data_IF_899902712324
#
_entry.id   IF_899902712324
#
_cell.length_a   1.000
_cell.length_b   1.000
_cell.length_c   1.000
_cell.angle_alpha   90.00
_cell.angle_beta   90.00
_cell.angle_gamma   90.00
#
_symmetry.space_group_name_H-M   'P 1'
#
loop_
_entity.id
_entity.type
_entity.pdbx_description
1 polymer ?
#
# COMPACT_ATOMS: atom_id res chain seq x y z
N UNK A 1 9.69 34.94 7.34
CA UNK A 1 9.26 35.65 5.99
C UNK A 1 7.95 35.41 5.38
N UNK A 2 7.04 36.05 5.04
CA UNK A 2 5.75 36.18 4.54
C UNK A 2 6.01 35.33 3.12
N UNK A 3 5.18 34.14 3.57
CA UNK A 3 4.22 33.29 1.50
C UNK A 3 3.16 33.73 1.25
N UNK A 4 3.37 34.26 0.16
CA UNK A 4 1.59 34.34 -0.31
C UNK A 4 1.79 33.44 -1.43
N UNK A 5 0.30 32.82 -1.77
CA UNK A 5 -0.09 32.30 -3.54
C UNK A 5 -0.88 33.20 -4.34
N UNK A 6 -0.40 33.33 -5.86
CA UNK A 6 -0.91 34.37 -6.57
C UNK A 6 -1.67 33.21 -7.44
N UNK A 7 -2.94 32.89 -7.34
CA UNK A 7 -3.56 31.94 -8.59
C UNK A 7 -3.53 32.82 -9.68
N UNK A 8 -2.87 32.91 -10.59
CA UNK A 8 -2.73 33.17 -12.42
C UNK A 8 -3.60 32.47 -13.14
N UNK A 9 -4.63 33.55 -13.97
CA UNK A 9 -5.84 33.07 -14.57
C UNK A 9 -5.77 34.24 -15.83
N UNK A 10 -6.30 33.94 -17.05
CA UNK A 10 -5.88 34.51 -18.40
C UNK A 10 -6.47 35.95 -18.30
N UNK A 11 -7.64 35.78 -16.97
CA UNK A 11 -9.01 37.08 -17.12
C UNK A 11 -9.94 36.80 -18.06
N UNK A 12 -11.06 36.88 -17.91
CA UNK A 12 -11.97 36.66 -18.28
C UNK A 12 -13.22 37.87 -18.32
N UNK A 13 -13.64 38.21 -19.37
CA UNK A 13 -14.60 39.81 -18.84
C UNK A 13 -16.34 39.15 -18.78
N UNK A 14 -16.14 37.70 -18.56
CA UNK A 14 -17.49 37.07 -18.03
C UNK A 14 -17.25 36.90 -16.43
N UNK A 15 -18.08 37.31 -15.50
CA UNK A 15 -18.25 37.48 -14.23
C UNK A 15 -18.07 35.87 -13.41
N UNK A 16 -18.83 34.93 -14.29
CA UNK A 16 -18.98 33.89 -13.53
C UNK A 16 -17.85 33.16 -13.76
N UNK A 17 -16.78 33.14 -14.94
CA UNK A 17 -15.26 32.65 -14.22
C UNK A 17 -14.50 33.31 -13.60
N UNK A 18 -14.99 34.18 -13.09
CA UNK A 18 -14.14 34.67 -12.25
C UNK A 18 -14.81 34.43 -11.09
N UNK A 19 -15.73 34.19 -10.16
CA UNK A 19 -16.49 33.83 -9.26
C UNK A 19 -15.72 32.23 -9.00
N UNK A 20 -15.74 31.47 -10.23
CA UNK A 20 -15.57 29.74 -10.01
C UNK A 20 -14.14 30.12 -9.64
N UNK A 21 -13.14 30.40 -10.08
CA UNK A 21 -11.75 31.09 -9.80
C UNK A 21 -11.34 31.47 -8.35
N UNK A 22 -12.52 32.22 -7.50
CA UNK A 22 -12.31 32.97 -6.05
C UNK A 22 -12.83 31.69 -5.15
N UNK A 23 -14.51 30.46 -5.81
CA UNK A 23 -13.97 29.41 -4.75
C UNK A 23 -13.04 28.73 -4.69
N UNK A 24 -12.53 28.61 -6.14
CA UNK A 24 -11.35 27.83 -5.62
C UNK A 24 -9.74 28.23 -4.94
N UNK A 25 -9.94 29.69 -5.02
CA UNK A 25 -9.10 30.36 -4.05
C UNK A 25 -8.90 30.18 -2.65
N UNK A 26 -10.47 30.56 -2.27
CA UNK A 26 -10.71 30.23 -1.01
C UNK A 26 -10.99 28.39 -0.73
N UNK A 27 -10.86 27.67 -1.27
CA UNK A 27 -10.85 26.08 -1.44
C UNK A 27 -9.22 25.96 -0.53
N UNK A 28 -8.07 26.52 -1.80
CA UNK A 28 -7.10 26.74 -1.44
C UNK A 28 -6.34 26.76 -0.11
N UNK A 29 -6.67 28.24 0.32
CA UNK A 29 -6.52 28.81 1.55
C UNK A 29 -6.80 28.58 2.43
N UNK A 30 -8.54 27.98 2.56
CA UNK A 30 -8.38 27.26 3.83
C UNK A 30 -7.98 25.91 3.87
N UNK A 31 -8.07 24.95 2.88
CA UNK A 31 -6.47 23.88 3.43
C UNK A 31 -5.29 23.73 3.25
N UNK A 32 -4.69 25.09 2.73
CA UNK A 32 -3.17 25.37 2.53
C UNK A 32 -2.64 26.07 4.21
N UNK A 33 -4.05 27.13 4.81
CA UNK A 33 -3.31 28.08 5.68
C UNK A 33 -2.63 28.64 5.36
N UNK A 34 -2.11 29.48 4.18
CA UNK A 34 -1.75 30.59 3.72
C UNK A 34 -2.06 31.25 2.93
N UNK A 35 -2.13 32.74 2.66
CA UNK A 35 -2.68 33.80 2.15
C UNK A 35 -2.69 33.34 0.64
N UNK A 36 -4.01 33.42 -0.07
CA UNK A 36 -4.17 32.97 -1.21
C UNK A 36 -4.83 34.14 -2.39
N UNK A 37 -4.22 34.85 -3.21
CA UNK A 37 -5.07 35.89 -3.53
C UNK A 37 -5.04 35.74 -5.07
N UNK A 38 -6.12 36.08 -5.67
CA UNK A 38 -6.12 35.04 -7.52
C UNK A 38 -6.25 36.74 -8.21
N UNK A 39 -5.53 36.55 -8.96
CA UNK A 39 -4.85 37.69 -10.63
C UNK A 39 -5.00 37.27 -11.62
N UNK A 40 -5.26 38.11 -12.61
CA UNK A 40 -5.02 37.94 -13.97
C UNK A 40 -4.07 38.35 -14.76
N UNK A 41 -3.47 37.85 -15.83
CA UNK A 41 -2.71 38.38 -16.73
C UNK A 41 -2.88 39.70 -17.78
N UNK A 42 -4.80 39.48 -17.85
CA UNK A 42 -5.26 40.37 -18.71
C UNK A 42 -6.74 40.67 -18.27
N UNK A 43 -7.27 41.58 -19.07
CA UNK A 43 -8.88 41.89 -18.97
C UNK A 43 -9.76 42.24 -17.80
N UNK A 44 -9.25 41.81 -16.62
CA UNK A 44 -10.08 42.09 -15.16
C UNK A 44 -8.90 42.52 -14.14
N UNK A 45 -8.96 42.66 -13.04
CA UNK A 45 -8.45 43.65 -12.20
C UNK A 45 -8.55 42.22 -11.14
N UNK A 46 -7.89 42.14 -10.41
CA UNK A 46 -6.38 42.85 -9.76
C UNK A 46 -5.45 41.97 -11.25
N UNK A 47 -4.25 43.22 -11.92
CA UNK A 47 -3.68 42.83 -12.58
C UNK A 47 -2.68 42.06 -11.90
N UNK A 48 -1.72 40.78 -12.11
CA UNK A 48 -0.81 40.33 -11.20
C UNK A 48 0.57 41.35 -10.92
N UNK A 49 0.74 41.98 -11.90
CA UNK A 49 1.48 42.92 -11.75
C UNK A 49 1.65 44.14 -10.80
N UNK A 50 0.05 44.30 -10.22
CA UNK A 50 -0.33 45.54 -9.77
C UNK A 50 -0.28 44.91 -8.06
N UNK A 51 -0.99 43.89 -8.04
CA UNK A 51 -1.40 42.88 -6.92
C UNK A 51 0.43 42.45 -6.14
N UNK A 52 1.47 41.80 -7.13
CA UNK A 52 2.87 41.99 -6.56
C UNK A 52 3.53 42.99 -5.73
N UNK A 53 2.75 44.06 -6.52
CA UNK A 53 3.94 44.85 -6.33
C UNK A 53 3.47 45.79 -4.94
N UNK A 54 1.89 45.70 -4.75
CA UNK A 54 1.13 45.83 -3.27
C UNK A 54 1.69 44.96 -2.20
N UNK A 55 1.73 43.41 -2.71
CA UNK A 55 1.60 42.71 -2.12
C UNK A 55 3.62 42.75 -0.91
N UNK A 56 4.46 43.42 -2.35
CA UNK A 56 5.83 43.54 -1.62
C UNK A 56 5.97 44.82 -0.68
N UNK A 57 5.00 45.74 -0.83
CA UNK A 57 5.13 46.94 0.02
C UNK A 57 4.05 46.82 1.35
N UNK A 58 3.29 45.45 2.00
CA UNK A 58 2.72 44.79 2.66
C UNK A 58 4.30 43.69 3.32
N UNK A 59 5.11 43.67 2.76
CA UNK A 59 6.34 42.65 3.43
C UNK A 59 6.11 41.96 2.81
N UNK A 60 5.39 40.86 2.10
CA UNK A 60 5.69 40.08 1.37
C UNK A 60 6.89 39.46 0.63
N UNK A 61 7.63 38.47 0.61
CA UNK A 61 9.36 38.20 0.08
C UNK A 61 9.00 36.68 -0.74
N UNK A 62 8.19 36.09 -0.22
CA UNK A 62 8.05 35.12 -1.33
C UNK A 62 6.61 34.41 -1.80
N UNK A 63 6.61 34.10 -2.82
CA UNK A 63 5.46 34.04 -3.62
C UNK A 63 5.54 32.85 -4.59
N UNK A 64 4.00 32.27 -4.66
CA UNK A 64 3.94 30.92 -5.02
C UNK A 64 3.05 31.39 -6.52
N UNK A 65 2.85 31.16 -7.57
CA UNK A 65 2.85 31.94 -8.54
C UNK A 65 2.23 30.05 -9.30
N UNK A 66 0.65 29.87 -8.77
CA UNK A 66 0.13 29.20 -9.35
C UNK A 66 -0.65 29.43 -10.66
N UNK A 67 -0.15 28.27 -11.83
CA UNK A 67 -1.22 28.88 -12.86
C UNK A 67 -2.11 27.58 -13.46
N UNK A 68 -3.25 28.21 -12.88
CA UNK A 68 -4.58 27.67 -13.43
C UNK A 68 -5.18 28.01 -14.90
N UNK A 69 -4.17 27.59 -15.67
CA UNK A 69 -4.41 27.98 -16.86
C UNK A 69 -5.16 26.34 -17.59
N UNK A 70 -5.81 26.33 -18.48
CA UNK A 70 -6.34 24.83 -18.99
C UNK A 70 -6.83 25.01 -20.32
N UNK A 71 -6.22 26.13 -21.02
CA UNK A 71 -5.64 25.99 -22.64
C UNK A 71 -4.34 26.36 -23.05
N UNK A 72 -4.16 26.46 -24.58
CA UNK A 72 -2.74 26.64 -25.20
C UNK A 72 -2.09 27.88 -24.40
N UNK A 73 -1.87 28.16 -23.45
CA UNK A 73 -0.93 29.34 -22.66
C UNK A 73 0.39 29.55 -22.89
N UNK A 74 1.40 28.52 -23.53
CA UNK A 74 2.26 28.86 -23.32
C UNK A 74 3.39 29.92 -24.02
N UNK A 75 2.71 31.02 -24.61
CA UNK A 75 3.27 32.48 -24.71
C UNK A 75 2.35 32.99 -23.80
N UNK A 76 1.84 33.05 -22.78
CA UNK A 76 1.31 33.72 -21.56
C UNK A 76 1.85 33.41 -20.57
N UNK A 77 2.53 31.75 -20.50
CA UNK A 77 3.31 31.67 -19.49
C UNK A 77 4.54 31.82 -19.49
N UNK A 78 4.77 31.95 -20.78
CA UNK A 78 6.71 32.08 -21.05
C UNK A 78 6.70 34.51 -20.91
N UNK A 79 5.87 34.79 -21.41
CA UNK A 79 5.54 36.09 -20.93
C UNK A 79 5.53 36.62 -19.56
N UNK A 80 4.27 36.02 -18.84
CA UNK A 80 4.41 36.12 -17.32
C UNK A 80 6.18 35.59 -16.24
N UNK A 81 6.21 34.28 -16.45
CA UNK A 81 7.76 33.93 -16.35
C UNK A 81 8.97 34.66 -16.80
N UNK A 82 8.75 35.65 -18.15
CA UNK A 82 9.64 36.45 -18.73
C UNK A 82 9.74 37.74 -18.19
N UNK A 83 8.89 37.79 -17.52
CA UNK A 83 8.79 39.27 -16.59
C UNK A 83 9.26 39.25 -15.59
N UNK A 84 9.46 37.76 -15.07
CA UNK A 84 10.40 38.01 -13.40
C UNK A 84 12.27 37.55 -14.34
N UNK A 85 11.96 37.00 -15.67
CA UNK A 85 13.31 36.36 -15.55
C UNK A 85 13.65 34.89 -15.28
N UNK A 86 12.24 34.29 -14.95
CA UNK A 86 12.66 32.86 -14.93
C UNK A 86 12.01 31.79 -15.91
N UNK A 87 12.76 30.97 -16.14
CA UNK A 87 12.31 29.73 -17.16
C UNK A 87 12.44 28.55 -16.76
N UNK A 88 12.46 28.14 -15.18
CA UNK A 88 12.05 26.46 -14.94
C UNK A 88 10.66 26.75 -13.90
N UNK A 89 9.61 25.86 -14.02
CA UNK A 89 8.81 25.04 -12.99
C UNK A 89 9.32 24.77 -12.40
N UNK A 90 8.47 24.52 -11.01
CA UNK A 90 8.77 24.19 -9.94
C UNK A 90 9.77 24.26 -9.18
N UNK A 91 10.68 25.17 -8.58
CA UNK A 91 11.72 25.65 -8.70
C UNK A 91 11.94 27.17 -8.16
N UNK A 92 12.48 27.30 -6.52
CA UNK A 92 12.64 28.31 -6.04
C UNK A 92 13.40 29.45 -6.55
N UNK A 93 13.32 30.62 -7.25
CA UNK A 93 13.59 31.40 -7.89
C UNK A 93 14.08 32.65 -7.14
N UNK A 94 15.74 33.80 -6.81
CA UNK A 94 15.42 34.48 -6.73
C UNK A 94 15.26 35.69 -7.68
N UNK A 95 14.43 36.68 -7.68
CA UNK A 95 14.45 37.47 -8.32
C UNK A 95 14.09 38.67 -8.02
N UNK A 96 15.09 39.99 -9.05
CA UNK A 96 14.45 41.26 -8.94
C UNK A 96 13.44 42.07 -8.95
N UNK A 97 12.64 42.62 -8.47
CA UNK A 97 11.26 43.37 -8.41
C UNK A 97 11.26 44.92 -7.91
N UNK A 98 11.94 45.58 -8.95
CA UNK A 98 11.96 46.94 -8.12
C UNK A 98 13.38 46.89 -7.81
N UNK A 99 13.30 48.00 -6.13
CA UNK A 99 14.15 47.75 -5.53
C UNK A 99 14.60 46.87 -4.46
N UNK A 100 13.46 45.49 -4.60
CA UNK A 100 13.37 44.48 -3.72
C UNK A 100 14.09 43.38 -4.46
N UNK A 101 14.23 42.55 -3.46
CA UNK A 101 14.68 40.99 -4.06
C UNK A 101 13.35 40.25 -3.41
N UNK A 102 13.01 39.11 -4.26
CA UNK A 102 11.88 38.64 -3.78
C UNK A 102 11.58 37.02 -4.47
N UNK A 103 11.43 35.62 -3.77
CA UNK A 103 11.84 34.41 -4.15
C UNK A 103 10.30 34.01 -4.92
N UNK A 104 10.54 33.53 -5.89
CA UNK A 104 9.32 33.07 -6.81
C UNK A 104 9.34 31.50 -6.96
N UNK A 105 8.01 30.86 -7.02
CA UNK A 105 7.73 30.03 -7.46
C UNK A 105 6.88 29.29 -8.60
N UNK A 106 7.04 28.98 -10.02
CA UNK A 106 5.75 28.85 -10.99
C UNK A 106 5.74 27.43 -10.75
N UNK A 107 4.35 26.75 -10.46
CA UNK A 107 3.72 25.83 -10.74
C UNK A 107 3.71 25.46 -12.21
N UNK A 108 3.76 23.99 -12.19
CA UNK A 108 2.86 23.98 -13.92
C UNK A 108 1.28 23.81 -14.30
N UNK A 109 1.08 24.74 -15.55
CA UNK A 109 -0.50 24.88 -15.78
C UNK A 109 -0.80 23.65 -15.34
N UNK A 110 -3.08 23.59 -15.56
CA UNK A 110 -3.34 22.65 -14.74
C UNK A 110 -3.82 21.65 -16.01
N UNK A 111 -3.55 22.24 -17.74
CA UNK A 111 -3.44 21.52 -18.54
C UNK A 111 -2.20 20.73 -18.78
N UNK A 112 -1.16 20.56 -18.00
CA UNK A 112 -0.42 19.61 -17.84
C UNK A 112 -0.97 18.37 -17.20
N UNK A 113 -1.90 18.22 -16.42
CA UNK A 113 -2.28 17.44 -14.93
C UNK A 113 -2.93 16.07 -15.96
N UNK A 114 -2.19 14.65 -15.74
CA UNK A 114 -2.85 14.12 -16.57
C UNK A 114 -4.57 13.83 -15.89
N UNK A 115 -4.57 13.75 -14.58
CA UNK A 115 -5.84 13.78 -13.79
C UNK A 115 -6.47 14.80 -14.36
N UNK A 116 -6.48 16.04 -14.91
CA UNK A 116 -7.59 16.86 -15.38
C UNK A 116 -7.73 16.19 -16.79
N UNK A 117 -7.15 15.38 -17.76
CA UNK A 117 -7.37 14.82 -18.76
C UNK A 117 -8.22 13.63 -18.44
N UNK A 118 -7.95 12.85 -17.25
CA UNK A 118 -8.62 11.26 -17.20
C UNK A 118 -10.45 11.80 -16.51
N UNK A 119 -10.71 13.26 -16.15
CA UNK A 119 -11.24 13.64 -15.05
C UNK A 119 -12.61 13.86 -16.05
N UNK A 120 -11.98 14.75 -16.97
CA UNK A 120 -12.65 15.09 -18.19
C UNK A 120 -13.17 13.88 -19.32
N UNK A 121 -12.18 12.61 -19.53
CA UNK A 121 -12.74 11.55 -20.20
C UNK A 121 -13.59 11.07 -19.38
N UNK A 122 -13.24 10.32 -18.28
CA UNK A 122 -14.32 9.96 -17.22
C UNK A 122 -15.84 10.61 -17.91
N UNK A 123 -16.14 12.14 -17.41
CA UNK A 123 -17.24 12.27 -17.18
C UNK A 123 -17.85 12.52 -19.22
N UNK A 124 -17.14 12.66 -20.14
CA UNK A 124 -17.44 11.84 -21.47
C UNK A 124 -18.05 10.64 -21.09
N UNK A 125 -17.02 9.56 -20.82
CA UNK A 125 -17.64 8.69 -21.35
C UNK A 125 -18.69 8.14 -20.32
N UNK A 126 -18.82 8.67 -19.12
CA UNK A 126 -20.04 8.52 -18.59
C UNK A 126 -21.42 8.75 -19.26
N UNK A 127 -21.71 10.00 -19.87
CA UNK A 127 -22.52 10.83 -20.56
C UNK A 127 -22.67 9.71 -21.71
N UNK A 128 -22.08 9.23 -22.54
CA UNK A 128 -21.91 8.25 -23.12
C UNK A 128 -22.86 6.69 -22.63
N UNK A 129 -22.03 6.44 -22.06
CA UNK A 129 -22.48 5.04 -21.68
C UNK A 129 -24.12 4.80 -20.88
N UNK A 130 -24.55 6.60 -20.33
CA UNK A 130 -25.96 6.93 -20.08
C UNK A 130 -26.55 6.58 -20.97
N UNK A 131 -26.62 7.44 -22.06
CA UNK A 131 -26.93 7.23 -24.06
C UNK A 131 -27.44 6.03 -23.98
N UNK A 132 -26.42 4.97 -24.07
CA UNK A 132 -26.32 3.62 -24.39
C UNK A 132 -26.83 2.64 -23.71
N UNK A 133 -28.08 3.12 -22.42
CA UNK A 133 -28.61 2.59 -21.42
C UNK A 133 -27.92 1.60 -20.53
N UNK A 134 -26.95 1.86 -20.31
CA UNK A 134 -25.57 0.84 -19.31
C UNK A 134 -25.79 1.81 -18.28
N UNK A 135 -26.91 1.18 -17.77
CA UNK A 135 -26.87 1.14 -16.03
C UNK A 135 -25.35 0.39 -15.49
N UNK A 136 -24.42 0.99 -14.95
CA UNK A 136 -23.75 0.16 -14.44
C UNK A 136 -24.44 0.06 -12.72
N UNK A 137 -24.84 -1.07 -13.05
CA UNK A 137 -25.57 -1.95 -11.60
C UNK A 137 -24.89 -2.84 -11.36
N UNK A 138 -23.91 -2.30 -9.77
CA UNK A 138 -23.46 -3.65 -9.09
C UNK A 138 -24.30 -4.24 -8.20
N UNK A 139 -24.46 -5.21 -8.15
CA UNK A 139 -25.19 -6.47 -7.56
C UNK A 139 -24.38 -6.54 -6.12
N UNK A 140 -24.49 -5.91 -5.62
CA UNK A 140 -23.97 -5.51 -3.70
C UNK A 140 -24.73 -6.72 -3.09
N UNK A 141 -24.26 -8.27 -3.03
CA UNK A 141 -25.33 -9.31 -2.57
C UNK A 141 -25.02 -8.89 -0.83
N UNK A 142 -25.73 -9.84 -0.08
CA UNK A 142 -24.89 -9.31 1.77
C UNK A 142 -23.80 -10.20 1.78
N UNK A 143 -22.78 -9.29 2.78
CA UNK A 143 -21.01 -9.84 2.23
C UNK A 143 -20.84 -11.58 3.42
N UNK A 144 -21.58 -11.98 3.93
CA UNK A 144 -21.81 -12.91 4.84
C UNK A 144 -22.22 -14.18 3.45
N UNK A 145 -23.18 -13.73 2.74
CA UNK A 145 -23.95 -14.95 1.46
C UNK A 145 -22.23 -14.87 0.74
N UNK A 146 -21.61 -13.75 0.22
CA UNK A 146 -20.88 -14.20 -1.00
C UNK A 146 -19.72 -14.61 0.02
N UNK A 147 -19.15 -14.40 1.22
CA UNK A 147 -18.31 -15.27 1.77
C UNK A 147 -18.57 -17.38 1.80
N UNK A 148 -19.77 -17.06 2.29
CA UNK A 148 -20.49 -18.86 2.49
C UNK A 148 -19.95 -19.28 0.82
N UNK A 149 -20.59 -18.30 0.05
CA UNK A 149 -20.84 -18.91 -1.43
C UNK A 149 -19.45 -19.29 -1.66
N UNK A 150 -18.38 -18.24 -1.67
CA UNK A 150 -17.33 -18.10 -2.02
C UNK A 150 -16.20 -19.12 -1.90
N UNK A 151 -15.75 -19.58 -0.31
CA UNK A 151 -15.38 -20.52 0.66
C UNK A 151 -16.03 -21.81 -0.03
N UNK A 152 -17.56 -22.31 -0.17
CA UNK A 152 -18.28 -22.91 -0.24
C UNK A 152 -17.30 -23.58 -1.30
N UNK A 153 -17.09 -23.00 -2.79
CA UNK A 153 -16.63 -23.13 -4.00
C UNK A 153 -15.12 -23.43 -3.57
N UNK A 154 -14.36 -22.87 -2.95
CA UNK A 154 -13.00 -23.10 -2.96
C UNK A 154 -13.13 -24.48 -1.66
N UNK A 155 -13.64 -24.99 -1.10
CA UNK A 155 -14.16 -25.97 -0.16
C UNK A 155 -14.22 -27.13 -0.99
N UNK A 156 -15.49 -26.81 -2.30
CA UNK A 156 -15.12 -28.08 -3.13
C UNK A 156 -14.11 -28.57 -4.05
N UNK A 157 -13.60 -26.99 -4.23
CA UNK A 157 -11.96 -28.10 -5.25
C UNK A 157 -11.56 -28.26 -4.43
N UNK A 158 -11.02 -27.96 -3.21
CA UNK A 158 -10.09 -28.81 -2.42
C UNK A 158 -10.41 -30.24 -1.93
N UNK A 159 -11.82 -30.50 -1.91
CA UNK A 159 -12.20 -31.33 -1.12
C UNK A 159 -11.94 -32.87 -2.90
N UNK A 160 -12.19 -32.11 -3.99
CA UNK A 160 -12.11 -33.04 -4.66
C UNK A 160 -10.82 -33.53 -5.09
N UNK A 161 -10.10 -33.06 -4.68
CA UNK A 161 -8.54 -33.14 -4.94
C UNK A 161 -7.85 -33.90 -3.99
N UNK A 162 -8.34 -33.16 -2.23
CA UNK A 162 -7.79 -34.16 -1.56
C UNK A 162 -8.70 -35.25 -0.70
N UNK A 163 -9.34 -36.12 -1.46
CA UNK A 163 -10.10 -36.96 -1.03
C UNK A 163 -9.96 -37.57 -0.24
N UNK A 164 -8.60 -37.99 -0.50
CA UNK A 164 -8.04 -38.85 1.63
C UNK A 164 -7.37 -38.28 2.01
N UNK A 165 -7.47 -36.97 2.62
CA UNK A 165 -7.22 -36.02 3.83
C UNK A 165 -7.90 -36.10 4.70
N UNK A 166 -7.65 -35.57 5.88
CA UNK A 166 -8.47 -35.63 6.88
C UNK A 166 -9.34 -33.60 6.75
N UNK A 167 -10.75 -33.84 7.14
CA UNK A 167 -11.46 -32.70 6.98
C UNK A 167 -10.42 -31.35 6.99
N UNK A 168 -10.02 -31.22 8.28
CA UNK A 168 -8.84 -30.00 8.58
C UNK A 168 -8.18 -29.66 7.58
N UNK A 169 -7.72 -30.65 6.90
CA UNK A 169 -6.31 -29.90 5.56
C UNK A 169 -7.48 -29.65 4.73
N UNK A 170 -8.57 -30.20 4.46
CA UNK A 170 -9.22 -29.54 2.95
C UNK A 170 -9.52 -27.90 3.55
N UNK A 171 -10.07 -27.91 4.78
CA UNK A 171 -10.65 -26.64 5.06
C UNK A 171 -9.06 -25.51 4.92
N UNK A 172 -8.16 -26.24 5.77
CA UNK A 172 -6.56 -25.04 5.74
C UNK A 172 -6.67 -24.45 4.05
N UNK A 173 -6.91 -25.79 3.25
CA UNK A 173 -6.41 -25.40 1.41
C UNK A 173 -7.73 -24.63 1.52
N UNK A 174 -8.60 -24.82 1.64
CA UNK A 174 -9.66 -24.07 1.13
C UNK A 174 -9.56 -22.97 1.26
N UNK A 175 -9.50 -22.71 2.48
CA UNK A 175 -8.75 -20.92 2.89
C UNK A 175 -7.61 -20.43 1.98
N UNK A 176 -6.74 -21.17 2.48
CA UNK A 176 -5.70 -20.79 1.33
C UNK A 176 -5.92 -20.38 -0.19
N UNK A 177 -6.86 -21.04 -0.95
CA UNK A 177 -7.43 -21.10 -2.44
C UNK A 177 -8.37 -19.96 -2.22
N UNK A 178 -9.34 -19.58 -1.15
CA UNK A 178 -10.59 -18.35 -1.37
C UNK A 178 -9.45 -17.28 -1.27
N UNK A 179 -8.36 -17.23 -0.31
CA UNK A 179 -7.51 -16.01 0.06
C UNK A 179 -6.85 -15.25 -1.01
N UNK A 180 -6.19 -16.30 -2.11
CA UNK A 180 -5.86 -16.64 -3.27
C UNK A 180 -5.70 -16.43 -4.64
N UNK A 181 -7.74 -16.96 -4.50
CA UNK A 181 -7.92 -17.15 -5.80
C UNK A 181 -7.35 -18.29 -6.70
N UNK A 182 -6.48 -19.13 -6.18
CA UNK A 182 -5.54 -20.30 -7.08
C UNK A 182 -5.90 -21.60 -6.51
N UNK A 183 -6.94 -22.33 -7.55
CA UNK A 183 -7.71 -23.26 -7.10
C UNK A 183 -6.34 -24.83 -7.16
N UNK A 184 -5.10 -24.35 -7.83
CA UNK A 184 -3.51 -25.37 -7.91
C UNK A 184 -3.49 -25.42 -6.58
N UNK A 185 -3.46 -24.62 -5.91
CA UNK A 185 -3.04 -24.60 -4.08
C UNK A 185 -3.80 -26.05 -3.55
N UNK A 186 -4.17 -26.77 -3.74
CA UNK A 186 -4.74 -28.06 -3.69
C UNK A 186 -3.90 -29.39 -4.18
N UNK A 187 -3.28 -28.55 -5.56
CA UNK A 187 -1.79 -29.91 -5.50
C UNK A 187 -0.82 -29.95 -5.46
N UNK A 188 -0.37 -28.22 -4.49
CA UNK A 188 0.52 -27.90 -4.22
C UNK A 188 1.22 -27.49 -2.48
N UNK A 189 0.02 -27.68 -2.49
CA UNK A 189 0.25 -28.36 -0.61
C UNK A 189 0.59 -28.78 0.41
N UNK A 190 1.45 -29.09 0.82
CA UNK A 190 2.16 -30.14 1.78
C UNK A 190 1.95 -29.61 3.06
N UNK A 191 1.59 -30.92 3.84
CA UNK A 191 0.99 -30.89 4.99
C UNK A 191 1.71 -32.06 5.89
N UNK A 192 2.23 -31.91 7.05
CA UNK A 192 2.65 -32.52 7.68
C UNK A 192 2.13 -33.53 8.73
N UNK A 193 1.73 -35.08 8.75
CA UNK A 193 0.93 -35.38 9.75
C UNK A 193 0.58 -35.07 10.76
N UNK A 194 1.56 -34.78 11.68
CA UNK A 194 1.06 -34.56 13.07
C UNK A 194 1.00 -32.70 13.48
N UNK A 195 1.16 -31.89 12.08
CA UNK A 195 0.77 -30.64 12.34
C UNK A 195 0.03 -30.41 13.27
N UNK A 196 -1.66 -30.60 12.88
CA UNK A 196 -2.40 -30.06 13.50
C UNK A 196 -2.42 -30.16 15.68
N UNK A 197 -1.92 -31.87 15.99
CA UNK A 197 -1.78 -31.68 17.29
C UNK A 197 -0.11 -31.22 17.72
N UNK A 198 0.23 -30.81 16.88
CA UNK A 198 1.91 -30.04 17.87
C UNK A 198 1.54 -28.73 18.16
N UNK A 199 0.76 -28.06 16.50
CA UNK A 199 0.40 -27.02 16.47
C UNK A 199 -0.70 -26.39 17.72
N UNK A 200 -1.64 -27.54 18.12
CA UNK A 200 -2.66 -27.02 18.97
C UNK A 200 -2.10 -27.06 20.13
N UNK A 201 -1.04 -28.05 20.76
CA UNK A 201 -0.31 -28.11 21.83
C UNK A 201 0.12 -26.87 22.10
N UNK A 202 0.81 -26.24 20.99
CA UNK A 202 1.91 -24.89 21.26
C UNK A 202 0.59 -23.90 21.96
N UNK A 203 -0.31 -24.01 21.28
CA UNK A 203 -1.43 -22.40 21.64
C UNK A 203 -2.17 -22.90 22.68
N UNK A 204 -2.47 -24.37 23.67
CA UNK A 204 -2.84 -24.28 24.59
C UNK A 204 -2.03 -24.02 25.64
N UNK A 205 -0.55 -24.21 25.59
CA UNK A 205 0.80 -23.97 26.62
C UNK A 205 0.43 -22.34 26.35
N UNK A 206 0.12 -21.93 25.24
CA UNK A 206 0.27 -20.01 25.38
C UNK A 206 1.61 -19.83 24.55
N UNK A 207 2.56 -20.60 24.15
CA UNK A 207 3.76 -20.21 22.85
C UNK A 207 3.07 -18.97 21.58
N UNK A 208 3.83 -17.79 21.92
CA UNK A 208 3.29 -16.92 20.87
C UNK A 208 3.63 -17.40 19.64
N UNK A 209 2.76 -16.96 18.61
CA UNK A 209 3.35 -17.38 17.02
C UNK A 209 4.22 -16.40 16.91
N UNK A 210 5.23 -16.49 16.08
CA UNK A 210 6.33 -15.76 15.83
C UNK A 210 6.03 -15.49 13.86
N UNK A 211 6.50 -14.51 13.42
CA UNK A 211 6.15 -14.44 12.05
C UNK A 211 7.20 -13.35 11.67
N UNK A 212 7.17 -13.97 9.95
CA UNK A 212 8.55 -13.05 9.08
C UNK A 212 8.59 -11.25 9.20
N UNK A 213 6.80 -11.16 8.71
CA UNK A 213 6.54 -9.44 8.23
C UNK A 213 5.37 -9.12 9.06
N UNK A 214 4.82 -7.68 9.63
CA UNK A 214 4.55 -7.40 9.81
C UNK A 214 2.99 -7.75 8.99
N UNK A 215 2.53 -7.88 7.96
CA UNK A 215 1.76 -7.82 7.34
C UNK A 215 0.79 -9.51 7.57
N UNK A 216 2.04 -10.54 7.86
CA UNK A 216 1.79 -11.81 8.65
C UNK A 216 0.88 -11.33 9.97
N UNK A 217 1.59 -10.70 11.04
CA UNK A 217 1.43 -10.72 12.00
C UNK A 217 -0.08 -9.73 12.16
N UNK A 218 -0.03 -8.73 11.70
CA UNK A 218 -1.70 -8.46 11.51
C UNK A 218 -2.74 -8.79 10.62
N UNK A 219 -2.52 -10.18 10.19
CA UNK A 219 -3.69 -10.75 9.91
C UNK A 219 -3.71 -11.60 10.66
N UNK A 220 -3.11 -12.06 11.44
CA UNK A 220 -3.75 -13.50 12.52
C UNK A 220 -4.57 -13.18 13.88
N UNK A 221 -5.73 -13.44 13.30
CA UNK A 221 -6.50 -13.46 14.57
C UNK A 221 -6.31 -14.63 16.33
N UNK A 222 -4.91 -14.05 16.17
CA UNK A 222 -4.95 -14.50 17.89
C UNK A 222 -3.77 -13.54 18.51
N UNK A 223 -4.38 -13.76 20.24
CA UNK A 223 -3.89 -12.73 21.27
C UNK A 223 -2.61 -12.53 21.00
N UNK A 224 -1.63 -13.53 20.87
CA UNK A 224 -0.29 -13.80 21.22
C UNK A 224 0.51 -13.88 19.90
N UNK A 225 1.00 -12.68 19.15
CA UNK A 225 1.88 -12.99 18.08
C UNK A 225 2.64 -12.02 17.97
N UNK A 226 4.25 -12.16 17.58
CA UNK A 226 5.52 -11.80 17.53
C UNK A 226 5.86 -11.42 16.27
N UNK A 227 6.28 -10.53 16.38
CA UNK A 227 6.94 -9.99 14.86
C UNK A 227 8.25 -8.88 15.40
N UNK A 228 9.35 -9.14 15.08
CA UNK A 228 10.28 -8.30 15.99
C UNK A 228 11.06 -7.35 14.31
N UNK A 229 10.34 -7.57 13.02
CA UNK A 229 10.97 -6.69 12.09
C UNK A 229 11.34 -5.52 11.78
N UNK A 230 11.23 -4.83 12.99
CA UNK A 230 11.03 -3.27 13.10
C UNK A 230 11.70 -3.17 14.56
N UNK A 231 12.02 -4.20 15.34
CA UNK A 231 12.70 -3.83 16.75
C UNK A 231 14.46 -3.21 16.38
N UNK A 232 14.44 -2.02 16.99
CA UNK A 232 15.74 -1.49 16.76
C UNK A 232 16.69 -2.26 16.77
N UNK A 233 17.16 -3.50 17.03
CA UNK A 233 18.01 -4.69 17.22
C UNK A 233 18.53 -5.10 16.00
N UNK A 234 17.30 -5.46 15.22
CA UNK A 234 17.31 -5.81 13.69
C UNK A 234 18.27 -5.48 13.00
N UNK A 235 18.53 -4.03 12.55
CA UNK A 235 19.50 -3.35 11.99
C UNK A 235 20.78 -3.55 12.34
N UNK A 236 21.16 -3.28 13.17
CA UNK A 236 22.45 -4.15 13.94
C UNK A 236 22.91 -5.87 13.54
N UNK A 237 21.99 -6.32 13.77
CA UNK A 237 21.91 -7.74 14.21
C UNK A 237 22.38 -8.22 12.63
N UNK A 238 21.15 -7.62 11.55
CA UNK A 238 21.28 -7.62 10.21
C UNK A 238 22.65 -7.52 9.17
N UNK A 239 23.63 -6.08 9.74
CA UNK A 239 24.61 -6.04 9.64
C UNK A 239 25.59 -6.98 9.97
N UNK A 240 25.87 -7.06 11.14
CA UNK A 240 26.79 -8.09 12.14
C UNK A 240 26.65 -9.28 11.10
N UNK A 241 25.70 -10.15 10.79
CA UNK A 241 25.96 -11.53 10.90
C UNK A 241 25.57 -11.15 9.23
N UNK A 242 25.57 -10.00 7.94
CA UNK A 242 25.05 -10.05 6.44
C UNK A 242 24.53 -10.76 6.29
N UNK A 243 22.96 -10.95 7.10
CA UNK A 243 21.56 -11.51 6.41
C UNK A 243 20.62 -10.41 6.32
N UNK A 244 19.71 -10.32 5.43
CA UNK A 244 18.72 -9.94 5.32
C UNK A 244 17.79 -9.76 6.52
N UNK A 245 17.27 -8.14 7.07
CA UNK A 245 16.45 -8.23 7.93
C UNK A 245 15.22 -8.86 8.77
N UNK A 246 14.63 -9.90 7.61
CA UNK A 246 13.61 -10.82 7.65
C UNK A 246 14.12 -12.11 8.44
N UNK A 247 15.60 -12.15 8.29
CA UNK A 247 15.88 -13.65 8.66
C UNK A 247 16.43 -13.04 10.00
N UNK A 248 17.18 -11.79 10.00
CA UNK A 248 17.70 -11.24 11.58
C UNK A 248 16.54 -11.36 12.73
N UNK A 249 15.26 -10.78 12.17
CA UNK A 249 14.06 -10.92 12.90
C UNK A 249 14.17 -11.90 12.96
N UNK A 250 13.92 -12.98 12.36
CA UNK A 250 13.38 -14.24 12.88
C UNK A 250 14.56 -14.57 14.65
N UNK A 251 16.33 -14.41 13.89
CA UNK A 251 16.77 -14.97 14.65
C UNK A 251 16.66 -14.48 15.93
N UNK A 252 16.39 -13.13 16.19
CA UNK A 252 16.05 -12.17 17.57
C UNK A 252 14.75 -13.05 18.03
N UNK A 253 14.03 -13.25 17.24
CA UNK A 253 12.29 -13.82 17.92
C UNK A 253 12.54 -15.21 18.25
N UNK A 254 13.18 -15.94 17.97
CA UNK A 254 13.10 -17.25 17.99
C UNK A 254 14.21 -17.90 19.13
N UNK A 255 14.01 -17.09 20.25
CA UNK A 255 15.54 -17.52 21.08
C UNK A 255 14.43 -18.48 22.25
N UNK A 256 13.37 -19.10 22.26
CA UNK A 256 12.77 -20.09 23.02
C UNK A 256 11.75 -20.78 21.68
N UNK A 257 11.23 -22.29 22.23
CA UNK A 257 10.06 -22.82 20.97
C UNK A 257 9.15 -22.14 20.80
N UNK A 258 8.86 -21.40 19.78
CA UNK A 258 7.38 -20.72 19.22
C UNK A 258 7.32 -21.31 17.67
N UNK A 259 5.95 -21.72 17.44
CA UNK A 259 5.37 -22.14 16.31
C UNK A 259 5.50 -20.67 15.16
N UNK A 260 6.37 -21.08 14.05
CA UNK A 260 6.63 -19.55 13.26
C UNK A 260 5.81 -20.02 11.73
N UNK A 261 5.43 -18.80 11.52
CA UNK A 261 4.52 -18.48 10.24
C UNK A 261 5.47 -17.29 9.28
N UNK A 262 5.90 -18.31 8.03
CA UNK A 262 6.76 -17.34 7.01
C UNK A 262 5.50 -17.07 6.08
N UNK A 263 5.09 -15.80 6.15
CA UNK A 263 4.31 -15.53 4.84
C UNK A 263 5.19 -14.92 3.50
N UNK A 264 6.26 -14.42 3.50
CA UNK A 264 6.45 -13.54 2.83
C UNK A 264 8.59 -13.64 2.39
N UNK A 265 9.02 -13.79 3.22
CA UNK A 265 10.34 -14.15 2.69
C UNK A 265 11.50 -15.45 3.45
N UNK A 266 11.94 -15.86 1.93
CA UNK A 266 12.60 -17.21 2.11
C UNK A 266 13.70 -17.42 2.61
N UNK A 267 14.52 -16.05 2.67
CA UNK A 267 15.65 -15.83 4.15
C UNK A 267 15.03 -16.04 5.25
N UNK A 268 14.03 -15.61 5.55
CA UNK A 268 13.47 -16.09 6.99
C UNK A 268 13.08 -17.31 7.23
N UNK A 269 12.88 -18.14 6.86
CA UNK A 269 12.39 -19.53 6.39
C UNK A 269 13.49 -20.41 6.52
N UNK A 270 14.68 -20.09 5.93
CA UNK A 270 16.49 -20.47 5.81
C UNK A 270 16.75 -20.50 7.30
N UNK A 271 16.89 -19.08 7.94
CA UNK A 271 16.99 -18.91 9.26
C UNK A 271 16.24 -19.86 9.94
N UNK A 272 15.20 -19.84 10.06
CA UNK A 272 14.40 -20.98 11.19
C UNK A 272 14.78 -22.26 10.84
N UNK A 273 14.88 -22.49 9.82
CA UNK A 273 15.84 -24.00 9.33
C UNK A 273 17.23 -24.48 10.41
N UNK A 274 18.26 -22.89 9.90
CA UNK A 274 19.34 -22.82 10.77
C UNK A 274 19.16 -22.84 11.98
N UNK A 275 18.53 -22.19 12.25
CA UNK A 275 18.15 -22.49 13.64
C UNK A 275 17.66 -23.69 15.14
N UNK A 276 16.97 -23.99 13.79
CA UNK A 276 16.50 -26.03 13.88
C UNK A 276 17.83 -26.58 14.22
N UNK A 277 18.85 -26.71 13.68
CA UNK A 277 19.92 -27.35 13.22
C UNK A 277 21.13 -26.29 14.12
N UNK A 278 20.73 -25.53 14.91
CA UNK A 278 21.51 -25.40 16.21
C UNK A 278 21.35 -25.92 17.12
N UNK A 279 19.76 -26.44 17.36
CA UNK A 279 19.84 -27.00 18.36
C UNK A 279 18.26 -26.53 19.30
N UNK A 280 17.56 -25.38 18.50
CA UNK A 280 16.40 -24.71 19.36
C UNK A 280 15.39 -25.55 18.59
N UNK A 281 14.66 -25.91 19.38
CA UNK A 281 13.10 -26.87 18.92
C UNK A 281 12.11 -25.64 18.43
N UNK A 282 11.97 -26.26 17.12
CA UNK A 282 10.58 -25.31 16.40
C UNK A 282 9.59 -26.34 16.14
N UNK A 283 8.09 -26.34 16.92
CA UNK A 283 6.97 -27.22 17.25
C UNK A 283 6.60 -27.16 15.71
N UNK A 284 6.09 -26.12 14.97
CA UNK A 284 5.56 -26.01 14.05
C UNK A 284 5.78 -24.73 13.27
N UNK A 285 6.03 -24.98 11.65
CA UNK A 285 5.81 -24.11 10.50
C UNK A 285 4.67 -23.85 9.69
N UNK A 286 5.09 -22.87 9.35
CA UNK A 286 3.98 -22.61 8.06
C UNK A 286 4.53 -21.73 7.24
N UNK A 287 4.93 -22.13 6.46
CA UNK A 287 6.23 -21.69 5.08
C UNK A 287 5.53 -21.59 3.58
N UNK A 288 4.75 -20.29 3.77
CA UNK A 288 4.43 -19.90 2.25
C UNK A 288 5.30 -18.80 1.63
N UNK A 289 6.30 -18.24 1.87
CA UNK A 289 6.65 -17.00 1.12
C UNK A 289 7.10 -17.90 -0.41
N UNK A 290 6.55 -16.37 -1.22
CA UNK A 290 6.35 -16.32 -2.49
C UNK A 290 7.79 -16.09 -3.27
N UNK A 291 7.87 -16.79 -4.72
CA UNK A 291 9.33 -16.07 -5.38
C UNK A 291 9.65 -17.16 -6.55
N UNK A 292 10.07 -16.60 -7.38
CA UNK A 292 11.12 -17.63 -8.17
C UNK A 292 12.56 -17.83 -7.93
N UNK A 293 12.99 -17.18 -7.02
CA UNK A 293 14.60 -17.15 -6.74
C UNK A 293 14.59 -18.06 -5.54
N UNK A 294 15.38 -18.77 -5.04
CA UNK A 294 15.34 -19.66 -3.50
C UNK A 294 14.23 -19.56 -2.63
N UNK A 295 13.00 -19.56 -2.74
CA UNK A 295 11.73 -19.90 -2.40
C UNK A 295 11.50 -21.56 -2.32
N UNK A 296 11.49 -21.68 -3.81
CA UNK A 296 11.10 -23.38 -4.30
C UNK A 296 12.53 -24.17 -3.27
N UNK A 297 13.75 -23.79 -3.09
CA UNK A 297 14.81 -24.27 -2.47
C UNK A 297 14.15 -24.14 -1.01
N UNK A 298 13.84 -22.94 -0.44
CA UNK A 298 13.29 -23.00 0.96
C UNK A 298 12.22 -23.81 1.76
N UNK A 299 11.78 -24.23 0.64
CA UNK A 299 10.34 -24.62 1.06
C UNK A 299 10.17 -26.01 0.87
N UNK A 300 11.24 -26.69 -0.20
CA UNK A 300 11.51 -28.37 -0.15
C UNK A 300 12.64 -28.44 0.85
N UNK A 301 13.47 -27.58 1.54
CA UNK A 301 14.35 -27.07 2.52
C UNK A 301 13.53 -27.49 3.90
N UNK A 302 12.38 -26.76 3.57
CA UNK A 302 11.32 -26.81 5.55
C UNK A 302 11.02 -28.53 5.25
N UNK A 303 10.56 -29.12 4.08
CA UNK A 303 9.72 -30.36 4.03
C UNK A 303 11.13 -31.45 4.56
N UNK A 304 11.96 -31.30 4.13
CA UNK A 304 13.33 -31.88 3.94
C UNK A 304 13.56 -32.04 5.67
N UNK A 305 13.33 -30.86 6.91
CA UNK A 305 13.94 -30.62 7.52
C UNK A 305 13.05 -31.32 8.58
N UNK A 306 12.10 -32.18 8.22
CA UNK A 306 11.04 -33.31 9.33
C UNK A 306 10.46 -32.37 10.38
N UNK A 307 10.26 -31.27 10.54
CA UNK A 307 10.03 -30.25 11.53
C UNK A 307 8.86 -30.31 11.06
N UNK A 308 7.16 -30.43 11.70
CA UNK A 308 5.94 -30.61 11.52
C UNK A 308 6.05 -29.06 10.45
N UNK A 309 5.58 -29.10 9.35
CA UNK A 309 5.35 -28.15 8.10
C UNK A 309 3.81 -28.30 7.65
N UNK A 310 3.51 -26.63 7.48
CA UNK A 310 2.45 -26.37 6.13
C UNK A 310 3.24 -25.72 5.50
N UNK A 311 3.29 -26.14 4.06
CA UNK A 311 3.81 -25.01 2.88
C UNK A 311 3.19 -25.38 1.49
N UNK A 312 3.38 -24.48 0.71
CA UNK A 312 2.70 -24.53 -0.62
C UNK A 312 3.92 -24.54 -1.87
N UNK A 313 4.23 -25.60 -2.21
CA UNK A 313 5.48 -26.01 -2.97
C UNK A 313 5.33 -25.24 -4.30
N UNK A 314 6.59 -25.10 -4.70
CA UNK A 314 6.82 -24.17 -6.40
C UNK A 314 6.88 -22.63 -5.98
N UNK A 315 6.78 -21.61 -6.72
CA UNK A 315 6.48 -20.27 -6.91
C UNK A 315 5.21 -19.43 -6.16
N UNK A 316 4.31 -19.92 -5.59
CA UNK A 316 2.85 -19.87 -5.54
C UNK A 316 3.44 -19.44 -3.69
N UNK A 317 3.13 -18.39 -2.91
CA UNK A 317 2.84 -18.23 -1.40
C UNK A 317 2.17 -16.68 -1.30
N UNK A 318 2.48 -16.43 -0.22
CA UNK A 318 2.08 -14.58 0.18
C UNK A 318 1.71 -14.88 1.54
N UNK A 319 1.45 -13.60 2.07
CA UNK A 319 1.60 -13.16 3.78
C UNK A 319 -0.13 -13.86 3.71
N UNK A 320 -1.01 -13.27 2.72
CA UNK A 320 -2.30 -13.85 2.64
C UNK A 320 -2.71 -15.44 2.97
N UNK A 321 -1.83 -15.91 2.44
CA UNK A 321 -2.09 -17.91 2.19
C UNK A 321 -1.40 -18.17 3.71
N UNK A 322 -0.22 -17.19 3.80
CA UNK A 322 0.06 -18.07 5.68
C UNK A 322 -1.14 -17.79 6.41
N UNK A 323 -1.62 -16.36 6.55
CA UNK A 323 -2.45 -15.76 7.30
C UNK A 323 -3.79 -16.78 7.08
N UNK A 324 -4.22 -17.06 5.98
CA UNK A 324 -5.76 -17.90 5.77
C UNK A 324 -5.73 -19.06 6.41
N UNK A 325 -4.14 -19.97 5.97
CA UNK A 325 -4.10 -20.96 6.92
C UNK A 325 -4.19 -21.41 8.54
N UNK A 326 -3.01 -19.90 8.74
CA UNK A 326 -3.36 -20.09 10.33
C UNK A 326 -3.95 -19.97 11.00
N UNK A 327 -5.22 -18.53 10.21
CA UNK A 327 -6.46 -18.18 11.35
C UNK A 327 -7.15 -19.59 11.32
N UNK A 328 -7.61 -20.28 9.68
CA UNK A 328 -8.14 -21.49 10.07
C UNK A 328 -7.93 -22.63 10.82
N UNK A 329 -6.60 -22.89 11.11
CA UNK A 329 -6.13 -23.76 12.17
C UNK A 329 -6.13 -23.08 13.23
N UNK A 330 -6.31 -21.96 14.15
CA UNK A 330 -6.88 -21.80 15.23
C UNK A 330 -8.60 -21.99 15.20
N UNK A 331 -8.49 -21.60 14.51
CA UNK A 331 -10.48 -21.75 14.50
C UNK A 331 -10.85 -23.16 14.15
N UNK A 332 -10.20 -23.96 13.84
CA UNK A 332 -10.48 -25.47 13.99
C UNK A 332 -10.15 -26.22 15.40
N UNK A 333 -8.63 -25.67 15.67
CA UNK A 333 -8.42 -25.76 17.24
C UNK A 333 -9.23 -25.31 18.89
N UNK A 334 -10.04 -23.74 18.79
CA UNK A 334 -10.66 -23.17 19.20
C UNK A 334 -12.05 -23.94 19.39
N UNK A 335 -12.50 -24.36 17.98
CA UNK A 335 -13.40 -24.85 18.17
C UNK A 335 -13.75 -26.36 19.08
N UNK A 336 -12.73 -26.71 19.28
CA UNK A 336 -13.11 -28.42 20.27
C UNK A 336 -13.08 -28.04 21.51
N UNK A 337 -12.84 -26.40 22.01
CA UNK A 337 -12.84 -26.86 23.35
C UNK A 337 -14.29 -25.37 23.84
N UNK A 338 -15.24 -25.21 23.26
CA UNK A 338 -16.30 -24.59 23.51
C UNK A 338 -17.72 -25.98 23.43
#
# INVERSE_FOLDING_TARGET
>A
MQTAVIILTHGSRRSTFVDDMVELAKFIEFNAKIPVYLAHNEYVEPNWRTLLSDLVSRGFRRFVFALAFLGRGNHVIRDIMGALGVSEFNKWVNVKWGTHSVEVYFTKPLSDSYLVRVSFLNRIMRAIAMDEGKELTYSISEPLEIYERSFGKALEIASKRLVNSPDWVREIVASAIYASGNPKLAEVTHVSPNFIDVFREALIVGLPILTDVRMVASGIRWPRVENYLDDSRVVELSRKLGIARAAAAIRLGLDKPKPVVIGNSPTALLEVLRIVNEGVDVPAIIATPPGFANAVEAKEACIRSKVPCITVRGTYGGSNIAVAITNRLIEITVRKHG
#
